data_IF_910552562002
#
_entry.id   IF_910552562002
#
_cell.length_a   1.000
_cell.length_b   1.000
_cell.length_c   1.000
_cell.angle_alpha   90.00
_cell.angle_beta   90.00
_cell.angle_gamma   90.00
#
_symmetry.space_group_name_H-M   'P 1'
#
loop_
_entity.id
_entity.type
_entity.pdbx_description
1 polymer ?
#
# COMPACT_ATOMS: atom_id res chain seq x y z
N UNK A 1 -0.62 13.06 6.60
CA UNK A 1 -1.92 12.59 7.36
C UNK A 1 -3.01 12.33 5.87
N UNK A 2 -2.79 11.21 5.38
CA UNK A 2 -3.53 10.48 4.55
C UNK A 2 -5.38 10.53 4.43
N UNK A 3 -5.38 11.36 3.50
CA UNK A 3 -7.64 12.25 3.71
C UNK A 3 -8.44 10.66 2.99
N UNK A 4 -9.00 10.31 3.40
CA UNK A 4 -10.23 9.05 2.67
C UNK A 4 -11.43 10.00 2.57
N UNK A 5 -12.36 9.85 1.80
CA UNK A 5 -13.56 10.05 1.07
C UNK A 5 -14.37 8.00 1.98
N UNK A 6 -15.13 9.00 2.80
CA UNK A 6 -16.12 7.83 2.99
C UNK A 6 -17.39 8.02 2.77
N UNK A 7 -18.09 7.63 1.92
CA UNK A 7 -19.26 7.56 1.11
C UNK A 7 -20.22 6.35 1.74
N UNK A 8 -21.05 6.18 2.27
CA UNK A 8 -22.03 5.72 3.48
C UNK A 8 -23.18 6.31 3.64
N UNK A 9 -24.32 5.45 3.27
CA UNK A 9 -25.63 6.17 3.96
C UNK A 9 -26.31 5.56 5.70
N UNK A 10 -25.77 4.65 5.94
CA UNK A 10 -25.78 3.81 7.29
C UNK A 10 -24.79 4.74 8.20
N UNK A 11 -25.55 5.36 9.11
CA UNK A 11 -25.10 6.15 9.91
C UNK A 11 -24.05 5.28 10.94
N UNK A 12 -24.88 4.11 11.33
CA UNK A 12 -23.58 2.83 12.50
C UNK A 12 -23.05 2.71 11.90
N UNK A 13 -22.13 2.40 10.59
CA UNK A 13 -21.45 1.54 9.62
C UNK A 13 -20.36 3.23 9.53
N UNK A 14 -20.75 4.23 8.93
CA UNK A 14 -20.27 5.62 9.20
C UNK A 14 -19.43 5.46 10.72
N UNK A 15 -20.15 5.74 11.59
CA UNK A 15 -19.78 5.78 12.85
C UNK A 15 -18.78 4.74 13.08
N UNK A 16 -18.76 3.64 12.60
CA UNK A 16 -17.98 2.78 13.05
C UNK A 16 -16.56 3.03 12.48
N UNK A 17 -16.84 3.16 11.25
CA UNK A 17 -15.60 3.40 10.38
C UNK A 17 -15.33 4.26 10.51
N UNK A 18 -15.35 5.62 10.59
CA UNK A 18 -14.60 6.99 11.03
C UNK A 18 -13.82 6.67 12.30
N UNK A 19 -14.47 6.35 13.21
CA UNK A 19 -13.88 5.91 14.54
C UNK A 19 -12.17 4.73 14.48
N UNK A 20 -12.60 3.63 13.47
CA UNK A 20 -11.37 2.98 13.15
C UNK A 20 -9.74 3.68 12.40
N UNK A 21 -10.92 4.06 11.59
CA UNK A 21 -9.88 5.16 10.18
C UNK A 21 -8.81 6.12 10.93
N UNK A 22 -9.47 6.60 12.30
CA UNK A 22 -8.90 7.85 12.90
C UNK A 22 -8.09 7.27 13.91
N UNK A 23 -8.32 6.05 13.90
CA UNK A 23 -7.10 5.35 15.05
C UNK A 23 -6.05 4.95 14.38
N UNK A 24 -6.27 4.83 13.19
CA UNK A 24 -4.92 4.29 12.20
C UNK A 24 -4.91 5.56 11.61
N UNK A 25 -4.77 6.97 12.21
CA UNK A 25 -4.09 7.83 11.56
C UNK A 25 -4.19 8.65 10.64
N UNK A 26 -5.80 8.31 9.85
CA UNK A 26 -6.33 8.44 8.61
C UNK A 26 -7.11 9.67 8.78
N UNK A 27 -7.16 10.85 8.02
CA UNK A 27 -8.18 11.74 8.38
C UNK A 27 -9.54 11.36 7.23
N UNK A 28 -10.80 11.79 7.68
CA UNK A 28 -12.06 11.06 6.96
C UNK A 28 -12.94 12.60 6.94
N UNK A 29 -13.45 12.27 5.62
CA UNK A 29 -14.54 13.13 5.49
C UNK A 29 -15.62 12.10 4.71
N UNK A 30 -16.66 12.41 5.45
CA UNK A 30 -18.38 11.36 5.19
C UNK A 30 -18.79 11.96 4.33
N UNK A 31 -19.67 11.44 3.30
CA UNK A 31 -21.21 11.56 2.36
C UNK A 31 -21.99 10.67 2.55
N UNK A 32 -23.19 10.59 2.97
CA UNK A 32 -24.70 10.20 3.06
C UNK A 32 -24.93 9.96 1.69
N UNK A 33 -24.45 10.32 0.41
CA UNK A 33 -25.07 9.75 -0.47
C UNK A 33 -24.26 10.33 -2.13
N UNK A 34 -24.96 10.41 -3.40
CA UNK A 34 -24.06 10.73 -4.32
C UNK A 34 -23.77 12.16 -4.72
N UNK A 35 -24.73 13.06 -4.36
CA UNK A 35 -24.62 14.27 -4.56
C UNK A 35 -23.72 15.34 -3.25
N UNK A 36 -23.79 14.57 -2.28
CA UNK A 36 -22.44 15.34 -1.07
C UNK A 36 -21.52 14.83 -1.58
N UNK A 37 -21.65 13.37 -2.15
CA UNK A 37 -19.86 13.43 -2.37
C UNK A 37 -19.52 14.17 -3.85
N UNK A 38 -20.08 14.01 -4.43
CA UNK A 38 -19.83 15.38 -6.09
C UNK A 38 -18.92 16.47 -5.63
N UNK A 39 -20.02 16.96 -4.57
CA UNK A 39 -19.83 18.38 -3.77
C UNK A 39 -18.02 18.38 -3.07
N UNK A 40 -17.84 17.39 -2.47
CA UNK A 40 -16.36 17.05 -1.65
C UNK A 40 -15.37 16.77 -2.72
N UNK A 41 -15.45 15.87 -3.92
CA UNK A 41 -14.59 15.32 -4.89
C UNK A 41 -14.37 16.78 -5.69
N UNK A 42 -15.29 17.57 -5.52
CA UNK A 42 -14.55 19.09 -6.37
C UNK A 42 -13.97 19.95 -5.27
N UNK A 43 -14.40 19.77 -4.47
CA UNK A 43 -13.43 20.99 -3.29
C UNK A 43 -12.34 20.72 -2.86
N UNK A 44 -12.11 19.23 -2.57
CA UNK A 44 -10.85 18.03 -1.89
C UNK A 44 -10.43 17.64 -2.56
N UNK A 45 -8.88 17.26 -2.40
CA UNK A 45 -8.26 15.92 -2.98
C UNK A 45 -8.34 14.96 -1.71
N UNK A 46 -8.67 13.81 -2.45
CA UNK A 46 -8.29 12.67 -1.52
C UNK A 46 -7.47 11.47 -1.85
N UNK A 47 -6.81 10.55 -1.11
CA UNK A 47 -5.80 9.58 -1.40
C UNK A 47 -6.38 8.58 -1.38
N UNK A 48 -8.19 8.35 -0.96
CA UNK A 48 -8.51 7.27 -1.35
C UNK A 48 -10.29 7.50 -1.22
N UNK A 49 -10.82 6.83 -1.43
CA UNK A 49 -12.17 6.35 -1.72
C UNK A 49 -13.11 5.52 -1.30
N UNK A 50 -13.78 5.27 -0.09
CA UNK A 50 -14.37 4.06 0.34
C UNK A 50 -15.64 4.31 0.03
N UNK A 51 -16.35 3.60 -1.06
CA UNK A 51 -18.00 3.95 -1.51
C UNK A 51 -18.66 2.46 -1.07
N UNK A 52 -19.95 2.68 -0.57
CA UNK A 52 -20.86 1.91 -0.65
C UNK A 52 -21.25 1.73 -2.46
N UNK A 53 -21.96 0.84 -2.88
CA UNK A 53 -22.79 0.38 -4.27
C UNK A 53 -23.77 0.77 -4.12
N UNK A 54 -24.45 1.04 -2.96
CA UNK A 54 -26.04 0.99 -2.80
C UNK A 54 -26.38 1.60 -1.83
N UNK A 55 -26.31 3.09 -2.57
CA UNK A 55 -26.75 4.61 -1.28
C UNK A 55 -28.23 4.70 -1.31
N UNK A 56 -29.22 5.16 -0.74
CA UNK A 56 -30.40 5.64 -0.61
C UNK A 56 -30.50 6.74 -1.28
N UNK A 57 -29.21 7.80 -1.57
CA UNK A 57 -29.68 8.79 -2.29
C UNK A 57 -27.93 8.48 -3.78
N UNK A 58 -28.46 8.45 -4.96
CA UNK A 58 -27.63 7.88 -5.83
C UNK A 58 -26.97 6.76 -5.95
N UNK A 59 -25.89 6.15 -6.43
CA UNK A 59 -25.00 5.08 -6.68
C UNK A 59 -23.97 5.31 -6.70
N UNK A 60 -22.85 4.34 -5.77
CA UNK A 60 -21.05 4.21 -5.62
C UNK A 60 -20.91 4.48 -7.09
N UNK A 61 -20.86 3.69 -8.23
CA UNK A 61 -20.81 3.57 -9.25
C UNK A 61 -20.91 5.18 -9.74
N UNK A 62 -21.50 5.68 -9.70
CA UNK A 62 -21.48 7.05 -10.66
C UNK A 62 -20.83 8.17 -9.73
N UNK A 63 -20.47 7.96 -8.66
CA UNK A 63 -19.22 8.50 -7.76
C UNK A 63 -18.08 7.91 -7.98
N UNK A 64 -17.99 6.70 -7.97
CA UNK A 64 -16.69 5.75 -8.66
C UNK A 64 -16.05 6.46 -9.83
N UNK A 65 -17.13 6.44 -10.92
CA UNK A 65 -17.39 7.31 -12.38
C UNK A 65 -16.42 8.63 -12.84
N UNK A 66 -17.02 9.79 -11.40
CA UNK A 66 -16.61 10.46 -11.55
C UNK A 66 -15.57 10.84 -10.90
N UNK A 67 -15.35 10.30 -9.91
CA UNK A 67 -13.20 10.39 -9.63
C UNK A 67 -12.70 10.21 -10.38
N UNK A 68 -13.04 8.75 -11.07
CA UNK A 68 -11.76 8.35 -12.22
C UNK A 68 -11.92 9.20 -13.45
N UNK A 69 -13.07 10.30 -13.56
CA UNK A 69 -12.97 11.36 -14.78
C UNK A 69 -12.00 12.30 -14.64
N UNK A 70 -12.07 12.50 -13.32
CA UNK A 70 -11.32 13.99 -12.50
C UNK A 70 -9.96 13.71 -12.12
N UNK A 71 -9.81 12.67 -11.22
CA UNK A 71 -8.32 11.98 -11.09
C UNK A 71 -8.66 10.71 -10.92
N UNK A 72 -6.91 10.31 -10.84
CA UNK A 72 -6.88 8.52 -10.72
C UNK A 72 -6.45 8.73 -9.44
N UNK A 73 -7.87 8.85 -8.30
CA UNK A 73 -8.21 8.71 -6.96
C UNK A 73 -8.46 7.00 -6.83
N UNK A 74 -7.62 6.03 -6.37
CA UNK A 74 -8.44 4.93 -5.82
C UNK A 74 -9.52 4.93 -5.02
N UNK A 75 -10.32 3.99 -5.52
CA UNK A 75 -11.55 3.50 -4.77
C UNK A 75 -11.61 2.45 -4.69
N UNK A 76 -12.09 1.92 -3.43
CA UNK A 76 -12.27 0.47 -2.94
C UNK A 76 -14.09 0.84 -2.50
N UNK A 77 -14.36 -0.70 -3.26
CA UNK A 77 -15.91 -0.30 -2.94
C UNK A 77 -16.40 -1.37 -1.35
N UNK A 78 -17.49 -0.72 -0.67
CA UNK A 78 -18.16 -1.88 0.05
C UNK A 78 -19.45 -2.49 0.02
N UNK A 79 -19.55 -3.58 -0.49
CA UNK A 79 -20.53 -4.43 -1.09
C UNK A 79 -21.03 -5.27 -0.53
N UNK A 80 -21.97 -5.03 -0.10
CA UNK A 80 -23.19 -6.43 0.54
C UNK A 80 -22.72 -7.63 -0.11
N UNK A 81 -23.50 -8.72 0.47
CA UNK A 81 -22.82 -9.90 0.21
C UNK A 81 -23.54 -10.45 -0.91
N UNK A 82 -22.84 -11.24 -1.98
CA UNK A 82 -23.85 -11.69 -3.16
C UNK A 82 -24.50 -11.24 -4.12
N UNK A 83 -23.42 -10.06 -4.58
CA UNK A 83 -23.65 -9.07 -5.91
C UNK A 83 -22.33 -9.60 -6.84
N UNK A 84 -22.08 -10.72 -7.18
CA UNK A 84 -21.05 -10.86 -8.28
C UNK A 84 -20.91 -9.96 -9.07
N UNK A 85 -22.00 -9.45 -10.00
CA UNK A 85 -22.67 -8.45 -10.97
C UNK A 85 -22.14 -7.80 -10.48
N UNK A 86 -21.98 -6.90 -9.64
CA UNK A 86 -21.83 -5.43 -9.06
C UNK A 86 -20.01 -5.58 -8.71
N UNK A 87 -19.10 -6.88 -8.49
CA UNK A 87 -17.98 -6.65 -8.42
C UNK A 87 -17.07 -7.04 -9.86
N UNK A 88 -17.68 -7.51 -10.70
CA UNK A 88 -17.16 -7.54 -12.38
C UNK A 88 -17.52 -5.89 -13.09
N UNK A 89 -18.62 -5.45 -12.80
CA UNK A 89 -18.97 -4.15 -13.05
C UNK A 89 -18.33 -2.97 -12.86
N UNK A 90 -18.17 -3.38 -11.61
CA UNK A 90 -16.90 -2.06 -10.52
C UNK A 90 -15.37 -2.34 -11.48
N UNK A 91 -14.80 -3.42 -11.51
CA UNK A 91 -13.48 -3.86 -11.71
C UNK A 91 -13.12 -3.03 -13.77
N UNK A 92 -14.17 -3.25 -14.30
CA UNK A 92 -14.48 -2.78 -15.43
C UNK A 92 -14.28 -0.80 -15.33
N UNK A 93 -14.91 -0.37 -14.28
CA UNK A 93 -14.74 1.23 -13.96
C UNK A 93 -13.53 1.16 -13.09
N UNK A 94 -12.72 0.35 -13.01
CA UNK A 94 -11.55 1.02 -12.13
C UNK A 94 -11.48 1.10 -10.79
N UNK A 95 -12.04 0.28 -10.09
CA UNK A 95 -12.14 0.30 -9.10
C UNK A 95 -10.59 -0.60 -8.48
N UNK A 96 -10.02 -0.11 -7.52
CA UNK A 96 -8.69 -0.49 -7.15
C UNK A 96 -8.71 -1.92 -6.05
N UNK A 97 -9.87 -2.07 -5.39
CA UNK A 97 -10.33 -3.51 -4.30
C UNK A 97 -11.79 -3.44 -4.06
N UNK A 98 -12.38 -4.62 -3.77
CA UNK A 98 -13.96 -4.57 -3.08
C UNK A 98 -13.34 -5.02 -1.17
N UNK A 99 -14.49 -4.63 -0.38
CA UNK A 99 -14.39 -5.28 0.74
C UNK A 99 -16.47 -5.50 1.10
N UNK A 100 -16.55 -7.17 1.38
CA UNK A 100 -17.36 -7.17 1.70
C UNK A 100 -18.15 -6.90 2.49
N UNK A 101 -19.30 -6.22 3.11
CA UNK A 101 -20.27 -6.66 4.39
C UNK A 101 -20.88 -7.67 4.83
N UNK A 102 -20.75 -8.17 5.94
CA UNK A 102 -19.66 -7.29 6.87
C UNK A 102 -18.03 -7.67 6.98
N UNK A 103 -17.69 -6.84 6.88
CA UNK A 103 -16.00 -6.43 7.04
C UNK A 103 -15.65 -7.47 8.48
N UNK A 104 -14.36 -7.46 8.75
CA UNK A 104 -13.49 -7.19 9.51
C UNK A 104 -12.92 -6.59 9.82
N UNK A 105 -12.20 -5.36 10.57
CA UNK A 105 -12.00 -4.21 10.90
C UNK A 105 -10.24 -4.19 10.06
N UNK A 106 -9.90 -5.36 10.65
CA UNK A 106 -8.07 -5.24 10.28
C UNK A 106 -8.01 -5.51 8.61
N UNK A 107 -9.26 -6.59 8.29
CA UNK A 107 -9.15 -6.63 6.97
C UNK A 107 -9.13 -5.51 6.12
N UNK A 108 -10.53 -4.47 6.68
CA UNK A 108 -10.46 -2.93 5.92
C UNK A 108 -9.28 -2.03 5.66
N UNK A 109 -8.56 -2.69 6.89
CA UNK A 109 -7.50 -1.77 7.48
C UNK A 109 -6.04 -1.96 5.87
N UNK A 110 -5.90 -3.28 6.38
CA UNK A 110 -4.76 -4.10 5.45
C UNK A 110 -5.34 -3.73 3.69
N UNK A 111 -6.34 -3.86 3.63
CA UNK A 111 -6.61 -3.75 1.56
C UNK A 111 -6.35 -2.11 1.73
N UNK A 112 -7.12 -1.01 2.49
CA UNK A 112 -6.92 0.31 2.51
C UNK A 112 -5.13 0.70 2.13
N UNK A 113 -4.39 -0.09 3.10
CA UNK A 113 -3.01 0.21 3.03
C UNK A 113 -2.24 -0.30 1.44
N UNK A 114 -3.18 -1.39 1.67
CA UNK A 114 -2.45 -2.01 0.32
C UNK A 114 -2.43 -1.33 -0.93
N UNK A 115 -4.04 -0.95 -1.47
CA UNK A 115 -4.68 0.16 -2.35
C UNK A 115 -3.34 1.49 -2.50
N UNK A 116 -3.73 1.83 -0.78
CA UNK A 116 -2.73 3.38 -0.59
C UNK A 116 -1.35 2.98 -1.43
N UNK A 117 -0.27 2.22 -1.16
CA UNK A 117 0.75 1.70 -1.34
C UNK A 117 0.65 1.59 -2.37
N UNK A 118 -0.10 0.68 -3.50
CA UNK A 118 0.47 0.29 -5.10
C UNK A 118 0.10 1.38 -5.79
N UNK A 119 -1.28 2.24 -5.53
CA UNK A 119 -1.53 3.46 -6.02
C UNK A 119 -1.08 4.76 -5.84
N UNK A 120 -0.43 4.75 -4.81
CA UNK A 120 -0.16 6.18 -3.85
C UNK A 120 1.00 6.80 -4.64
N UNK A 121 0.32 8.20 -5.31
CA UNK A 121 1.11 9.10 -6.18
C UNK A 121 2.48 9.98 -5.16
N UNK A 122 2.36 9.27 -4.00
CA UNK A 122 3.74 9.62 -3.09
C UNK A 122 3.83 8.07 -2.20
N UNK A 123 4.72 7.77 -3.10
CA UNK A 123 5.48 6.12 -2.63
C UNK A 123 6.34 7.94 -2.56
N UNK A 124 7.02 8.73 -1.61
CA UNK A 124 7.99 9.41 -1.09
C UNK A 124 9.23 8.98 -1.14
N UNK A 125 9.97 9.07 -1.85
CA UNK A 125 11.74 9.09 -1.92
C UNK A 125 11.92 8.35 -0.47
N UNK A 126 12.00 6.98 -0.56
CA UNK A 126 12.32 6.85 0.82
C UNK A 126 13.93 6.67 1.49
N UNK A 127 13.83 7.82 2.48
CA UNK A 127 15.33 7.95 2.85
C UNK A 127 15.66 7.18 4.03
N UNK A 128 16.72 6.30 3.91
CA UNK A 128 17.06 5.94 4.88
C UNK A 128 18.90 6.18 4.80
N UNK A 129 19.62 7.17 5.91
CA UNK A 129 20.57 7.10 5.87
C UNK A 129 21.09 7.88 4.80
N UNK A 130 22.46 7.42 4.22
CA UNK A 130 22.71 8.05 2.65
C UNK A 130 22.07 7.59 1.40
N UNK A 131 21.17 6.36 1.92
CA UNK A 131 20.38 5.66 0.97
C UNK A 131 18.79 6.57 0.25
N UNK A 132 18.16 6.97 -0.61
CA UNK A 132 17.03 6.96 -1.77
C UNK A 132 16.82 6.58 -2.57
N UNK A 133 15.45 5.84 -2.06
CA UNK A 133 14.91 5.09 -2.99
C UNK A 133 13.09 5.45 -3.60
N UNK A 134 13.27 5.41 -4.98
CA UNK A 134 12.05 5.93 -5.80
C UNK A 134 11.40 5.26 -6.20
N UNK A 135 10.78 4.27 -5.26
CA UNK A 135 9.96 3.31 -6.29
C UNK A 135 8.84 3.13 -7.06
N UNK A 136 8.72 4.27 -7.72
CA UNK A 136 8.04 4.80 -8.89
C UNK A 136 8.71 4.48 -10.13
N UNK A 137 9.99 5.14 -9.68
CA UNK A 137 10.78 5.05 -11.10
C UNK A 137 11.55 4.19 -10.71
N UNK A 138 11.45 2.91 -9.86
CA UNK A 138 12.75 2.22 -9.37
C UNK A 138 14.00 2.45 -9.57
N UNK A 139 14.57 3.48 -8.93
CA UNK A 139 15.34 4.10 -8.70
C UNK A 139 15.88 4.25 -7.59
N UNK A 140 17.23 4.16 -7.42
CA UNK A 140 17.79 3.98 -6.15
C UNK A 140 19.51 4.90 -5.93
N UNK A 141 19.42 5.49 -5.42
CA UNK A 141 20.49 6.48 -4.88
C UNK A 141 21.37 6.54 -3.81
N UNK A 142 22.65 6.04 -3.56
CA UNK A 142 23.24 6.46 -2.56
C UNK A 142 24.17 7.62 -2.39
N UNK A 143 23.90 8.50 -1.32
CA UNK A 143 24.64 9.61 -1.49
C UNK A 143 24.63 10.32 -2.74
N UNK A 144 23.45 10.68 -3.56
CA UNK A 144 23.00 11.42 -4.29
C UNK A 144 23.31 10.80 -5.65
N UNK A 145 24.30 10.08 -6.10
CA UNK A 145 24.37 9.15 -7.22
C UNK A 145 24.01 8.03 -7.10
N UNK A 146 22.90 7.47 -8.63
CA UNK A 146 22.35 6.52 -8.47
C UNK A 146 23.29 5.45 -8.90
N UNK A 147 22.98 4.57 -8.29
CA UNK A 147 23.38 3.12 -8.18
C UNK A 147 22.22 1.94 -9.11
N UNK A 148 23.29 0.97 -9.84
CA UNK A 148 21.86 -0.32 -10.40
C UNK A 148 21.80 -1.32 -8.99
N UNK A 149 20.74 -1.86 -8.90
CA UNK A 149 20.45 -2.74 -8.65
C UNK A 149 19.87 -4.24 -9.94
N UNK A 150 19.94 -5.25 -9.31
CA UNK A 150 19.78 -6.38 -10.26
C UNK A 150 17.97 -6.47 -9.73
N UNK A 151 16.93 -7.31 -10.74
CA UNK A 151 16.00 -6.88 -10.14
C UNK A 151 15.61 -8.05 -8.73
N UNK A 152 16.48 -8.89 -8.39
CA UNK A 152 15.97 -9.42 -7.25
C UNK A 152 16.83 -8.97 -5.49
N UNK A 153 17.73 -7.83 -5.97
CA UNK A 153 18.30 -7.37 -5.23
C UNK A 153 17.72 -6.06 -4.95
N UNK A 154 16.68 -5.61 -5.66
CA UNK A 154 16.05 -4.19 -5.98
C UNK A 154 14.76 -4.72 -5.06
N UNK A 155 13.90 -6.14 -5.24
CA UNK A 155 12.99 -7.10 -4.64
C UNK A 155 13.27 -6.95 -3.22
N UNK A 156 14.26 -7.37 -3.40
CA UNK A 156 15.10 -7.64 -1.38
C UNK A 156 15.34 -6.45 -0.83
N UNK A 157 15.43 -5.29 -1.53
CA UNK A 157 15.25 -3.83 -0.87
C UNK A 157 13.96 -3.73 -0.47
N UNK A 158 13.04 -3.47 -1.33
CA UNK A 158 11.66 -2.91 -1.49
C UNK A 158 11.12 -3.88 -0.12
N UNK A 159 11.21 -5.31 -0.17
CA UNK A 159 10.68 -5.92 1.45
C UNK A 159 10.95 -5.61 2.53
N UNK A 160 12.21 -5.57 2.63
CA UNK A 160 13.05 -4.88 3.77
C UNK A 160 12.46 -3.26 3.69
N UNK A 161 12.24 -2.76 3.15
CA UNK A 161 11.53 -1.19 2.68
C UNK A 161 9.76 -1.02 3.66
N UNK A 162 9.50 -2.24 3.03
CA UNK A 162 7.93 -2.35 3.60
C UNK A 162 7.73 -3.10 5.18
N UNK A 163 8.88 -3.81 5.43
CA UNK A 163 9.11 -3.71 7.07
C UNK A 163 10.06 -3.66 7.84
N UNK A 164 10.10 -2.11 7.62
CA UNK A 164 11.14 -1.11 8.58
C UNK A 164 10.95 -1.19 9.46
N UNK A 165 12.36 -1.55 10.24
CA UNK A 165 11.98 -1.81 11.99
C UNK A 165 11.68 -3.16 12.49
N UNK A 166 11.17 -4.04 11.36
CA UNK A 166 11.30 -5.63 12.13
C UNK A 166 11.96 -6.24 11.73
N UNK A 167 11.96 -7.87 12.10
CA UNK A 167 13.10 -8.30 11.84
C UNK A 167 12.32 -9.55 11.07
N UNK A 168 13.44 -9.65 9.91
CA UNK A 168 12.40 -10.85 8.88
C UNK A 168 13.26 -11.90 8.84
N UNK A 169 12.49 -12.87 9.43
CA UNK A 169 13.41 -14.36 9.19
C UNK A 169 13.67 -14.99 7.99
N UNK A 170 14.62 -15.75 7.63
CA UNK A 170 15.33 -16.11 5.94
C UNK A 170 14.28 -16.77 5.26
N UNK A 171 13.34 -17.45 6.55
CA UNK A 171 12.20 -17.98 5.67
C UNK A 171 11.05 -17.06 5.30
N UNK A 172 10.82 -15.90 5.83
CA UNK A 172 10.13 -14.50 5.13
C UNK A 172 10.76 -13.81 3.99
N UNK A 173 11.74 -13.62 4.19
CA UNK A 173 12.68 -12.90 2.65
C UNK A 173 12.55 -14.00 1.73
N UNK A 174 12.83 -15.31 2.04
CA UNK A 174 12.65 -16.22 0.52
C UNK A 174 11.16 -16.17 0.15
N UNK A 175 10.33 -16.08 1.47
CA UNK A 175 8.98 -16.24 0.76
C UNK A 175 8.57 -14.53 -0.13
N UNK A 176 8.83 -13.52 0.46
CA UNK A 176 8.43 -12.34 -0.47
C UNK A 176 9.39 -12.21 -1.76
N UNK A 177 10.50 -12.78 -1.92
CA UNK A 177 11.17 -12.87 -3.14
C UNK A 177 10.64 -14.01 -4.34
N UNK A 178 10.31 -15.21 -3.82
CA UNK A 178 10.04 -15.87 -4.28
C UNK A 178 9.19 -16.09 -5.78
N UNK A 179 8.40 -14.66 -6.00
CA UNK A 179 7.97 -14.66 -7.32
C UNK A 179 9.00 -14.22 -8.77
N UNK A 180 10.18 -13.57 -7.80
CA UNK A 180 10.96 -12.62 -9.15
C UNK A 180 12.50 -13.94 -8.98
N UNK A 181 12.48 -14.86 -7.77
CA UNK A 181 13.75 -15.69 -7.96
C UNK A 181 13.29 -16.99 -7.97
N UNK A 182 12.05 -17.06 -8.57
CA UNK A 182 11.62 -18.94 -8.51
C UNK A 182 12.29 -19.96 -7.66
N UNK A 183 12.18 -21.19 -8.49
CA UNK A 183 12.82 -22.27 -7.75
C UNK A 183 14.72 -22.18 -7.20
N UNK A 184 15.57 -21.42 -7.80
CA UNK A 184 16.79 -21.37 -8.23
C UNK A 184 17.28 -20.68 -6.22
N UNK A 185 16.14 -20.50 -5.60
CA UNK A 185 16.87 -19.41 -4.19
C UNK A 185 16.74 -20.46 -3.33
N UNK A 186 17.56 -20.74 -2.60
CA UNK A 186 17.73 -21.38 -1.44
C UNK A 186 18.30 -20.44 -0.42
N UNK A 187 18.60 -20.96 0.94
CA UNK A 187 19.04 -20.41 2.28
C UNK A 187 20.46 -19.97 1.91
N UNK A 188 21.37 -20.48 1.31
CA UNK A 188 22.65 -20.26 0.95
C UNK A 188 22.41 -18.99 0.03
N UNK A 189 21.98 -18.71 -0.78
CA UNK A 189 21.87 -18.07 -2.19
C UNK A 189 21.26 -16.39 -1.63
N UNK A 190 20.26 -16.92 -0.29
CA UNK A 190 19.87 -15.80 -0.01
C UNK A 190 21.20 -14.79 1.04
N UNK A 191 21.99 -14.89 1.34
CA UNK A 191 23.17 -14.97 2.01
C UNK A 191 24.10 -14.11 0.82
N UNK A 192 24.24 -14.71 0.05
CA UNK A 192 24.94 -14.25 -1.14
C UNK A 192 24.14 -12.69 -1.85
N UNK A 193 22.46 -13.03 -1.56
CA UNK A 193 22.17 -11.69 -1.98
C UNK A 193 21.99 -10.76 -1.78
N UNK A 194 21.90 -10.80 -0.23
CA UNK A 194 22.19 -10.06 1.07
C UNK A 194 23.23 -9.11 1.17
N UNK A 195 24.68 -10.13 0.97
CA UNK A 195 25.88 -8.94 0.78
C UNK A 195 25.89 -8.11 -0.29
N UNK A 196 25.73 -8.97 -1.71
CA UNK A 196 25.76 -8.44 -2.83
C UNK A 196 25.06 -6.94 -2.47
N UNK A 197 23.70 -6.91 -2.42
CA UNK A 197 23.21 -5.98 -1.91
C UNK A 197 23.67 -4.66 -0.97
N UNK A 198 24.35 -5.16 0.23
CA UNK A 198 25.36 -4.70 1.12
C UNK A 198 26.12 -4.29 0.27
N UNK A 199 26.72 -5.06 -0.67
CA UNK A 199 27.80 -4.17 -0.94
C UNK A 199 27.56 -2.95 -2.08
N UNK A 200 26.14 -2.72 -2.43
CA UNK A 200 26.09 -1.85 -3.39
C UNK A 200 25.82 -0.76 -2.33
N UNK A 201 24.89 -0.64 -1.38
CA UNK A 201 24.24 0.10 -0.38
C UNK A 201 25.00 0.67 0.94
N UNK A 202 25.64 -0.25 1.33
CA UNK A 202 25.89 0.06 2.56
C UNK A 202 27.60 1.08 2.68
N UNK A 203 28.01 1.93 3.29
CA UNK A 203 29.22 2.76 2.99
C UNK A 203 30.22 1.80 3.13
N UNK A 204 30.17 0.68 4.42
CA UNK A 204 31.44 -0.51 4.89
C UNK A 204 29.76 -1.70 4.61
N UNK A 205 30.37 -2.57 4.01
CA UNK A 205 29.65 -3.29 3.72
C UNK A 205 29.93 -4.65 5.16
N UNK A 206 30.88 -4.32 5.65
CA UNK A 206 31.57 -5.27 6.35
C UNK A 206 31.23 -4.80 8.10
N UNK A 207 30.80 -3.53 7.92
CA UNK A 207 29.73 -2.74 9.09
C UNK A 207 28.52 -2.64 8.87
N UNK A 208 27.61 -3.37 8.51
CA UNK A 208 26.08 -2.75 7.90
C UNK A 208 25.92 -1.97 8.62
N UNK A 209 25.05 -0.83 8.17
CA UNK A 209 24.42 0.11 9.04
C UNK A 209 23.18 -0.13 8.24
N UNK A 210 22.74 -0.30 7.55
CA UNK A 210 21.27 -0.53 7.04
C UNK A 210 20.65 -1.70 6.90
N UNK A 211 21.15 -2.28 6.55
CA UNK A 211 21.15 -3.90 6.27
C UNK A 211 21.39 -4.62 7.44
N UNK A 212 20.48 -5.29 9.04
CA UNK A 212 21.08 -5.53 10.15
C UNK A 212 21.04 -6.80 9.78
N UNK A 213 22.74 -7.75 10.91
CA UNK A 213 21.98 -9.23 10.91
C UNK A 213 21.46 -8.97 12.47
N UNK A 214 20.52 -9.85 12.52
CA UNK A 214 19.85 -10.58 13.79
C UNK A 214 20.22 -11.59 14.30
N UNK A 215 21.43 -11.58 14.92
CA UNK A 215 21.71 -13.21 14.86
C UNK A 215 21.04 -14.20 15.69
N UNK A 216 20.42 -15.18 14.74
CA UNK A 216 19.54 -16.43 14.90
C UNK A 216 18.08 -16.59 14.74
N UNK A 217 17.94 -15.20 14.03
CA UNK A 217 16.44 -14.60 13.98
C UNK A 217 15.99 -13.79 12.31
N UNK A 218 17.39 -13.18 12.15
CA UNK A 218 17.42 -12.61 10.14
C UNK A 218 18.01 -11.40 10.18
N UNK A 219 17.15 -10.89 9.73
CA UNK A 219 17.84 -9.68 9.40
C UNK A 219 16.82 -8.09 9.25
N UNK A 220 17.19 -7.12 9.57
CA UNK A 220 16.48 -5.71 9.80
C UNK A 220 16.73 -4.62 9.22
N UNK A 221 16.39 -3.63 8.67
CA UNK A 221 16.25 -2.36 8.47
C UNK A 221 15.68 -1.69 8.99
N UNK A 222 16.82 -0.18 9.03
CA UNK A 222 16.26 1.09 10.15
C UNK A 222 15.98 0.96 11.83
N UNK A 223 15.60 1.49 12.93
CA UNK A 223 15.68 1.20 14.19
C UNK A 223 14.22 0.32 14.78
#
# INVERSE_FOLDING_TARGET
MQKILLVEDDQVIVKNLVDILKREDFHVDTASGQSRAMELIDKEKYDLCLLDISLEEGNGFAVCRAIKEKEDTPVIFLTASGDEYSVVAGFDMGADDYVKKPFRPRELISRIRNVLRRTGKHQSIVEIDHLSVDPEKAMVRKSGEEIFLSALEYKLLLVFLNHRGMVLSRAKLLEEIWDVAGDFVNDNTLTVYIKRLRDKIEEDPQNPMIIRTVRGLGYKVGE
#
